data_IF_391060743230
#
_entry.id   IF_391060743230
#
_cell.length_a   1.000
_cell.length_b   1.000
_cell.length_c   1.000
_cell.angle_alpha   90.00
_cell.angle_beta   90.00
_cell.angle_gamma   90.00
#
_symmetry.space_group_name_H-M   'P 1'
#
loop_
_entity.id
_entity.type
_entity.pdbx_description
1 polymer ?
#
# COMPACT_ATOMS: atom_id res chain seq x y z
N UNK A 1 13.52 -7.70 -11.06
CA UNK A 1 13.20 -7.00 -12.04
C UNK A 1 13.30 -5.48 -11.60
N UNK A 2 13.40 -5.05 -12.61
CA UNK A 2 13.94 -3.49 -12.80
C UNK A 2 13.18 -2.12 -12.36
N UNK A 3 14.10 -0.73 -12.04
CA UNK A 3 12.98 -0.01 -11.77
C UNK A 3 12.22 0.57 -12.96
N UNK A 4 12.72 0.30 -14.32
CA UNK A 4 11.55 0.41 -15.70
C UNK A 4 10.49 -0.88 -15.69
N UNK A 5 10.68 -2.04 -15.28
CA UNK A 5 9.62 -2.91 -14.99
C UNK A 5 8.31 -2.42 -14.05
N UNK A 6 9.03 -2.15 -12.65
CA UNK A 6 8.43 -1.73 -11.62
C UNK A 6 7.42 -0.63 -12.17
N UNK A 7 8.03 0.63 -12.57
CA UNK A 7 7.05 1.38 -13.39
C UNK A 7 6.30 0.92 -14.20
N UNK A 8 6.37 0.17 -14.85
CA UNK A 8 5.49 0.15 -15.66
C UNK A 8 4.41 -0.84 -14.83
N UNK A 9 4.98 -1.90 -14.28
CA UNK A 9 3.79 -3.08 -13.54
C UNK A 9 2.83 -2.03 -12.86
N UNK A 10 3.32 -0.96 -12.05
CA UNK A 10 2.54 -0.12 -11.39
C UNK A 10 1.51 1.08 -12.25
N UNK A 11 1.92 1.52 -13.02
CA UNK A 11 1.05 2.27 -14.14
C UNK A 11 0.13 1.47 -15.11
N UNK A 12 0.03 0.16 -14.94
CA UNK A 12 -0.65 -0.37 -16.06
C UNK A 12 -1.79 -1.26 -14.91
N UNK A 13 -0.86 -1.54 -13.67
CA UNK A 13 -2.45 -1.93 -12.76
C UNK A 13 -2.92 -1.20 -12.52
N UNK A 14 -2.44 0.16 -12.47
CA UNK A 14 -3.45 1.53 -11.96
C UNK A 14 -3.99 1.84 -13.35
N UNK A 15 -3.66 1.81 -14.61
CA UNK A 15 -4.71 1.87 -15.72
C UNK A 15 -5.93 0.82 -15.93
N UNK A 16 -5.46 -0.34 -15.22
CA UNK A 16 -6.39 -1.65 -15.24
C UNK A 16 -7.09 -1.53 -14.14
N UNK A 17 -6.93 -1.01 -13.14
CA UNK A 17 -8.14 -0.47 -11.71
C UNK A 17 -9.14 0.88 -12.20
N UNK A 18 -8.48 1.25 -13.24
CA UNK A 18 -9.07 2.43 -13.49
C UNK A 18 -10.21 2.03 -14.49
N UNK A 19 -9.99 1.63 -15.23
CA UNK A 19 -10.77 0.32 -16.22
C UNK A 19 -11.80 -0.07 -15.73
N UNK A 20 -11.59 -1.09 -14.90
CA UNK A 20 -12.60 -1.69 -13.56
C UNK A 20 -13.40 -0.53 -13.06
N UNK A 21 -13.38 0.38 -13.23
CA UNK A 21 -13.73 1.87 -11.95
C UNK A 21 -13.63 1.56 -10.91
N UNK A 22 -12.47 1.19 -10.18
CA UNK A 22 -12.15 0.97 -8.92
C UNK A 22 -11.28 1.33 -8.04
N UNK A 23 -10.74 2.69 -8.89
CA UNK A 23 -10.00 3.74 -8.40
C UNK A 23 -10.52 5.30 -8.62
N UNK A 24 -10.48 6.22 -7.40
CA UNK A 24 -10.93 7.53 -7.07
C UNK A 24 -9.32 8.36 -8.72
N UNK A 25 -8.82 8.40 -7.42
CA UNK A 25 -7.37 8.60 -8.18
C UNK A 25 -6.18 8.08 -8.07
N UNK A 26 -5.35 8.53 -8.96
CA UNK A 26 -3.99 7.68 -9.07
C UNK A 26 -2.94 8.31 -9.53
N UNK A 27 -1.86 8.52 -8.82
CA UNK A 27 -0.55 8.90 -9.52
C UNK A 27 0.46 8.41 -10.42
N UNK A 28 1.12 8.89 -11.00
CA UNK A 28 1.78 8.11 -12.00
C UNK A 28 3.15 7.87 -11.45
N UNK A 29 3.70 6.44 -11.33
CA UNK A 29 4.87 6.62 -10.89
C UNK A 29 6.06 7.02 -11.49
N UNK A 30 6.74 7.71 -10.28
CA UNK A 30 8.36 8.40 -10.76
C UNK A 30 9.31 7.38 -10.57
N UNK A 31 10.00 7.65 -11.14
CA UNK A 31 12.04 7.03 -10.80
C UNK A 31 12.60 8.28 -10.45
N UNK A 32 13.49 7.82 -9.43
CA UNK A 32 14.40 8.92 -8.39
C UNK A 32 15.57 8.29 -8.08
N UNK A 33 16.89 8.31 -8.34
CA UNK A 33 17.88 8.16 -8.03
C UNK A 33 18.10 8.52 -6.52
N UNK A 34 18.50 7.39 -5.34
CA UNK A 34 18.66 7.58 -3.81
C UNK A 34 19.87 6.82 -3.65
N UNK A 35 21.31 7.78 -3.54
CA UNK A 35 22.02 6.86 -3.31
C UNK A 35 22.79 5.79 -4.41
N UNK A 36 22.76 4.40 -3.81
CA UNK A 36 23.15 3.80 -5.23
C UNK A 36 21.43 2.66 -5.77
N UNK A 37 21.08 3.09 -5.50
CA UNK A 37 19.71 2.41 -5.92
C UNK A 37 18.39 3.66 -6.70
N UNK A 38 17.29 2.61 -7.29
CA UNK A 38 16.76 3.83 -8.45
C UNK A 38 15.46 3.47 -7.69
N UNK A 39 14.54 4.31 -6.89
CA UNK A 39 13.44 4.70 -6.03
C UNK A 39 12.14 4.33 -7.49
N UNK A 40 10.81 3.95 -7.39
CA UNK A 40 9.95 3.73 -8.01
C UNK A 40 8.94 4.04 -6.75
N UNK A 41 8.02 5.05 -6.95
CA UNK A 41 7.22 5.64 -6.72
C UNK A 41 5.93 6.65 -7.04
N UNK A 42 5.10 6.93 -5.82
CA UNK A 42 4.64 8.15 -6.72
C UNK A 42 5.27 9.65 -6.39
N UNK A 43 4.96 10.60 -7.34
CA UNK A 43 5.80 12.00 -7.38
C UNK A 43 5.62 12.75 -6.18
N UNK A 44 6.73 13.11 -5.72
CA UNK A 44 6.93 13.65 -4.12
C UNK A 44 7.50 15.24 -4.43
N UNK A 45 6.91 16.46 -3.67
CA UNK A 45 7.74 17.59 -3.92
C UNK A 45 8.65 17.34 -2.74
N UNK A 46 9.41 16.45 -1.98
CA UNK A 46 9.95 16.82 -1.08
C UNK A 46 10.78 15.69 -0.49
N UNK A 47 11.29 15.64 0.70
CA UNK A 47 12.01 14.54 1.46
C UNK A 47 10.97 14.36 2.62
N UNK A 48 10.00 13.69 2.05
CA UNK A 48 9.15 13.62 3.70
C UNK A 48 9.54 11.61 3.27
N UNK A 49 9.35 11.39 4.84
CA UNK A 49 9.52 10.13 5.54
C UNK A 49 8.28 9.07 5.57
N UNK A 50 7.59 8.96 4.17
CA UNK A 50 6.34 8.04 4.86
C UNK A 50 6.74 7.04 5.37
N UNK A 51 8.01 6.71 5.82
CA UNK A 51 8.55 5.37 6.32
C UNK A 51 8.71 5.85 7.92
N UNK A 52 8.36 6.79 8.45
CA UNK A 52 9.23 6.56 9.82
C UNK A 52 7.93 7.76 10.86
N UNK A 53 6.53 7.77 10.65
CA UNK A 53 5.60 8.57 11.12
C UNK A 53 4.63 7.26 12.13
N UNK A 54 4.24 7.92 13.46
CA UNK A 54 3.48 7.24 14.22
C UNK A 54 2.04 7.08 13.82
N UNK A 55 2.09 4.94 13.41
CA UNK A 55 0.96 4.78 12.21
C UNK A 55 -0.37 5.47 12.79
N UNK A 56 -1.76 5.74 12.15
CA UNK A 56 -2.90 5.14 12.02
C UNK A 56 -3.85 6.81 12.67
N UNK A 57 -2.93 7.49 12.90
CA UNK A 57 -3.87 9.28 12.59
C UNK A 57 -3.99 9.93 11.39
N UNK A 58 -4.96 10.26 11.92
CA UNK A 58 -6.16 11.03 11.08
C UNK A 58 -5.21 12.47 10.21
N UNK A 59 -4.60 12.86 11.30
CA UNK A 59 -3.70 14.05 10.36
C UNK A 59 -2.83 12.97 9.42
N UNK A 60 -2.05 11.97 10.01
CA UNK A 60 -1.27 11.69 8.94
C UNK A 60 -1.88 11.25 7.66
N UNK A 61 -3.07 10.38 7.59
CA UNK A 61 -3.89 10.14 6.64
C UNK A 61 -4.40 11.25 5.28
N UNK A 62 -4.76 12.63 6.35
CA UNK A 62 -4.54 13.61 5.35
C UNK A 62 -3.73 14.32 4.76
N UNK A 63 -2.25 14.18 5.65
CA UNK A 63 -0.65 14.59 4.89
C UNK A 63 -0.89 13.63 3.77
N UNK A 64 -0.98 12.47 4.37
CA UNK A 64 -0.82 11.63 2.86
C UNK A 64 -1.55 12.30 1.10
N UNK A 65 -3.09 12.56 1.52
CA UNK A 65 -3.81 13.13 0.68
C UNK A 65 -3.28 13.93 -0.09
N UNK A 66 -3.02 15.34 1.05
CA UNK A 66 -2.65 16.61 0.56
C UNK A 66 -1.28 16.90 -0.12
N UNK A 67 -0.17 15.69 0.07
CA UNK A 67 0.83 16.00 -0.51
C UNK A 67 0.90 14.94 -1.89
N UNK A 68 -0.03 14.78 -2.22
CA UNK A 68 -0.20 13.35 -3.09
C UNK A 68 0.88 12.20 -3.06
N UNK A 69 1.07 11.84 -1.93
CA UNK A 69 1.60 10.92 -1.45
C UNK A 69 1.30 9.80 -1.38
N UNK A 70 0.60 9.12 -2.52
CA UNK A 70 0.11 7.71 -2.76
C UNK A 70 0.06 7.42 -4.13
N UNK A 71 -0.22 6.26 -4.36
CA UNK A 71 -0.25 5.42 -6.34
C UNK A 71 -1.60 5.40 -6.39
N UNK A 72 -2.76 5.23 -5.48
CA UNK A 72 -3.67 5.08 -6.24
C UNK A 72 -4.94 5.20 -4.84
N UNK A 73 -6.03 5.71 -4.85
CA UNK A 73 -7.48 5.94 -4.02
C UNK A 73 -8.16 4.80 -4.70
N UNK A 74 -8.83 4.70 -3.46
CA UNK A 74 -9.54 3.24 -4.09
C UNK A 74 -11.40 4.33 -3.86
N UNK A 75 -12.11 3.88 -4.45
CA UNK A 75 -13.49 4.60 -4.57
C UNK A 75 -13.96 4.90 -3.46
N UNK A 76 -13.73 4.13 -1.83
CA UNK A 76 -14.47 4.73 -0.91
C UNK A 76 -13.11 5.40 -0.32
N UNK A 77 -11.85 6.08 -0.74
CA UNK A 77 -10.93 6.98 -0.22
C UNK A 77 -10.01 6.25 0.09
N UNK A 78 -9.78 4.86 0.44
CA UNK A 78 -9.15 3.97 0.98
C UNK A 78 -7.64 4.09 0.01
N UNK A 79 -6.30 4.22 0.66
CA UNK A 79 -4.67 4.43 0.35
C UNK A 79 -4.00 3.53 -0.13
N UNK A 80 -3.84 3.30 -1.39
CA UNK A 80 -2.40 1.84 -1.76
C UNK A 80 -1.42 2.58 -1.83
N UNK A 81 -0.03 2.66 -1.53
CA UNK A 81 0.98 2.79 -1.84
C UNK A 81 2.03 2.04 -1.74
N UNK A 82 2.89 2.03 -3.21
CA UNK A 82 3.91 1.42 -3.58
C UNK A 82 5.27 2.16 -3.53
N UNK A 83 6.24 1.63 -2.51
CA UNK A 83 7.68 2.00 -2.98
C UNK A 83 8.36 1.01 -2.86
N UNK A 84 9.42 1.10 -4.28
CA UNK A 84 10.67 0.09 -4.28
C UNK A 84 11.80 0.30 -4.49
N UNK A 85 12.71 0.01 -3.99
CA UNK A 85 14.32 0.61 -4.10
C UNK A 85 14.76 -0.80 -5.20
N UNK A 86 15.63 -0.21 -6.47
CA UNK A 86 16.08 -0.88 -7.28
C UNK A 86 17.69 -1.30 -7.38
N UNK A 87 18.88 -2.41 -7.71
CA UNK A 87 20.22 -2.14 -7.73
C UNK A 87 20.46 -1.81 -9.24
N UNK A 88 19.12 -2.07 -10.04
CA UNK A 88 19.38 -1.92 -11.73
C UNK A 88 18.66 -2.95 -12.89
N UNK A 89 18.97 -3.85 -11.78
CA UNK A 89 18.58 -5.56 -12.00
C UNK A 89 17.44 -5.94 -11.27
N UNK A 90 17.55 -5.85 -9.66
CA UNK A 90 16.73 -5.97 -8.78
C UNK A 90 16.19 -5.41 -8.21
N UNK A 91 14.99 -6.16 -7.46
CA UNK A 91 14.05 -4.85 -6.51
C UNK A 91 14.69 -5.56 -5.19
N UNK A 92 15.06 -4.69 -4.32
CA UNK A 92 16.28 -5.15 -3.05
C UNK A 92 15.52 -4.55 -1.66
N UNK A 93 14.46 -3.75 -1.94
CA UNK A 93 13.35 -3.30 -0.96
C UNK A 93 12.40 -2.88 -1.48
N UNK A 94 10.85 -3.10 -0.54
CA UNK A 94 10.21 -2.25 -1.02
C UNK A 94 9.15 -2.22 0.05
N UNK A 95 8.23 -1.08 0.12
CA UNK A 95 7.41 -0.59 1.23
C UNK A 95 5.89 -0.48 0.17
N UNK A 96 4.68 -1.85 0.43
CA UNK A 96 3.36 -1.86 0.27
C UNK A 96 2.31 -1.36 1.04
N UNK A 97 1.71 -0.35 1.54
CA UNK A 97 1.22 0.45 2.38
C UNK A 97 -0.71 0.31 2.07
N UNK A 98 -1.32 -0.46 2.62
CA UNK A 98 -2.89 -0.69 2.22
C UNK A 98 -3.53 0.73 3.76
N UNK A 99 -4.37 1.49 3.41
CA UNK A 99 -5.05 2.22 4.81
C UNK A 99 -6.09 2.35 4.44
N UNK A 100 -7.24 1.76 4.95
CA UNK A 100 -8.21 1.75 4.70
C UNK A 100 -8.71 3.10 5.10
N UNK A 101 -10.19 3.72 4.14
CA UNK A 101 -10.61 5.07 4.07
C UNK A 101 -10.83 4.92 6.28
N UNK A 102 -10.19 5.75 7.03
CA UNK A 102 -10.54 6.56 7.86
C UNK A 102 -12.46 7.08 8.29
N UNK A 103 -12.77 7.46 6.90
CA UNK A 103 -14.18 8.32 6.71
C UNK A 103 -14.94 7.80 5.92
N UNK A 104 -15.94 7.40 5.67
CA UNK A 104 -17.23 6.85 4.82
C UNK A 104 -17.99 8.00 4.64
N UNK A 105 -17.58 8.83 3.56
CA UNK A 105 -18.52 9.86 3.04
C UNK A 105 -19.59 9.72 2.15
N UNK A 106 -20.97 10.27 2.55
CA UNK A 106 -22.28 10.01 2.33
C UNK A 106 -22.43 10.48 1.15
N UNK A 107 -22.02 11.73 0.52
CA UNK A 107 -22.31 12.82 -0.56
C UNK A 107 -21.35 12.06 -1.78
N UNK A 108 -21.12 12.26 -3.26
CA UNK A 108 -19.97 12.35 -3.33
C UNK A 108 -19.54 13.48 -3.64
N UNK A 109 -18.00 13.15 -3.52
CA UNK A 109 -16.77 14.30 -3.49
C UNK A 109 -16.23 14.75 -4.85
N UNK A 110 -16.10 16.12 -5.25
CA UNK A 110 -16.12 16.67 -6.70
C UNK A 110 -14.01 16.45 -6.60
N UNK A 111 -13.59 16.52 -5.69
CA UNK A 111 -11.93 16.27 -5.89
C UNK A 111 -11.48 16.51 -4.38
N UNK A 112 -10.19 16.09 -4.46
CA UNK A 112 -9.41 15.89 -3.13
C UNK A 112 -9.81 16.74 -1.82
N UNK A 113 -9.41 17.95 -2.69
CA UNK A 113 -10.14 19.32 -1.45
C UNK A 113 -11.19 18.79 -0.57
N UNK A 114 -12.04 18.03 -0.91
CA UNK A 114 -13.65 17.88 -0.27
C UNK A 114 -13.40 17.10 0.76
N UNK A 115 -12.71 15.95 0.24
CA UNK A 115 -12.03 14.63 1.00
C UNK A 115 -11.44 15.26 2.26
N UNK A 116 -9.92 16.26 2.01
CA UNK A 116 -9.57 16.85 3.15
C UNK A 116 -10.44 17.47 3.91
N UNK A 117 -11.32 18.69 3.41
CA UNK A 117 -12.29 18.83 4.36
C UNK A 117 -13.07 17.92 5.11
N UNK A 118 -13.65 17.14 4.33
CA UNK A 118 -14.53 16.34 5.54
C UNK A 118 -13.72 15.63 6.42
N UNK A 119 -12.48 14.81 5.71
CA UNK A 119 -11.74 14.11 7.54
C UNK A 119 -11.50 15.11 8.28
N UNK A 120 -11.07 16.63 8.00
CA UNK A 120 -10.85 17.86 9.07
C UNK A 120 -11.85 18.32 9.73
N UNK A 121 -12.86 18.42 9.58
CA UNK A 121 -14.56 18.54 9.68
C UNK A 121 -14.15 17.51 10.89
N UNK A 122 -14.60 16.18 10.22
CA UNK A 122 -14.88 15.14 11.06
C UNK A 122 -13.72 14.96 12.53
N UNK A 123 -12.30 15.59 12.53
CA UNK A 123 -11.66 15.93 13.59
C UNK A 123 -11.75 16.65 14.72
N UNK A 124 -12.06 17.95 13.78
CA UNK A 124 -12.34 19.19 14.64
C UNK A 124 -13.50 18.62 15.53
N UNK A 125 -14.74 18.08 14.44
CA UNK A 125 -16.36 17.89 15.59
C UNK A 125 -17.16 17.09 14.86
N UNK A 126 -16.30 15.89 15.01
CA UNK A 126 -17.78 14.34 14.67
C UNK A 126 -18.88 14.48 14.67
N UNK A 127 -19.55 14.92 16.01
CA UNK A 127 -20.84 15.59 15.69
C UNK A 127 -21.59 15.93 14.70
N UNK A 128 -20.92 17.37 14.00
CA UNK A 128 -20.85 18.37 13.03
C UNK A 128 -21.02 17.74 11.82
N UNK A 129 -19.86 16.52 11.70
CA UNK A 129 -19.60 15.89 10.72
C UNK A 129 -20.21 15.06 10.08
N UNK A 130 -21.02 14.11 11.46
CA UNK A 130 -21.78 13.27 11.29
C UNK A 130 -22.80 13.02 9.69
N UNK A 131 -23.57 14.20 9.78
CA UNK A 131 -24.76 13.75 8.48
C UNK A 131 -23.73 13.86 7.14
N UNK A 132 -22.39 14.21 7.55
CA UNK A 132 -21.47 13.92 5.72
C UNK A 132 -20.83 13.32 6.01
N UNK A 133 -20.09 12.56 7.09
CA UNK A 133 -19.06 11.17 7.22
C UNK A 133 -19.23 10.55 8.36
N UNK A 134 -18.70 9.10 8.35
CA UNK A 134 -19.13 8.28 9.27
C UNK A 134 -17.49 8.30 9.78
N UNK A 135 -17.38 8.09 11.02
CA UNK A 135 -15.72 7.77 10.90
C UNK A 135 -15.70 6.44 11.97
N UNK A 136 -14.62 5.39 10.79
CA UNK A 136 -13.81 3.93 10.87
C UNK A 136 -12.22 3.94 11.30
N UNK A 137 -12.30 3.86 12.37
CA UNK A 137 -11.05 3.47 12.93
C UNK A 137 -10.70 2.36 12.75
N UNK A 138 -9.91 2.35 11.11
CA UNK A 138 -9.53 1.25 10.69
C UNK A 138 -7.70 1.16 11.00
N UNK A 139 -6.98 0.19 11.41
CA UNK A 139 -5.72 0.23 11.00
C UNK A 139 -5.48 -0.05 9.87
N UNK A 140 -3.97 0.89 9.36
CA UNK A 140 -3.32 0.78 8.13
C UNK A 140 -2.71 -0.56 8.17
N UNK A 141 -2.19 -0.94 6.99
CA UNK A 141 -1.45 -2.10 7.03
C UNK A 141 0.25 -2.00 6.12
N UNK A 142 1.04 -1.91 6.21
CA UNK A 142 2.24 -1.87 5.44
C UNK A 142 3.02 -2.87 5.63
N UNK A 143 3.56 -3.04 4.23
CA UNK A 143 4.24 -4.50 4.06
C UNK A 143 5.64 -3.97 3.39
N UNK A 144 6.42 -4.27 4.72
CA UNK A 144 8.11 -3.73 3.91
C UNK A 144 8.72 -4.76 3.50
N UNK A 145 9.66 -5.39 2.50
CA UNK A 145 10.99 -5.60 2.62
C UNK A 145 12.02 -4.94 2.73
N UNK A 146 12.76 -5.67 3.35
CA UNK A 146 14.10 -4.54 3.78
C UNK A 146 15.24 -5.69 4.44
N UNK A 147 15.85 -6.62 3.37
CA UNK A 147 16.85 -7.55 3.24
C UNK A 147 17.91 -6.94 3.98
N UNK A 148 18.53 -5.47 3.93
CA UNK A 148 19.79 -5.32 4.78
C UNK A 148 19.83 -4.60 6.05
N UNK A 149 18.38 -4.55 6.81
CA UNK A 149 18.38 -4.38 8.00
C UNK A 149 17.89 -5.69 9.00
N UNK A 150 17.75 -7.04 8.22
CA UNK A 150 17.38 -7.86 8.62
C UNK A 150 18.17 -8.85 9.97
N UNK A 151 17.49 -8.85 10.84
CA UNK A 151 17.67 -9.64 12.39
C UNK A 151 16.43 -10.00 12.87
N UNK A 152 16.76 -11.02 14.23
CA UNK A 152 15.71 -12.09 14.43
C UNK A 152 14.87 -10.97 14.94
N UNK A 153 14.90 -9.87 15.00
CA UNK A 153 13.62 -8.81 15.69
C UNK A 153 13.56 -8.67 14.34
N UNK A 154 13.40 -8.06 13.46
CA UNK A 154 13.59 -7.58 12.18
C UNK A 154 13.96 -8.18 10.72
N UNK A 155 12.41 -8.99 10.62
CA UNK A 155 12.30 -9.86 9.34
C UNK A 155 12.74 -9.10 8.06
N UNK A 156 13.47 -10.02 7.42
CA UNK A 156 13.34 -9.63 5.70
C UNK A 156 12.48 -9.01 5.52
N UNK A 157 11.17 -9.86 5.55
CA UNK A 157 9.48 -9.02 4.78
C UNK A 157 8.74 -9.40 6.43
N UNK A 158 8.09 -8.14 6.29
CA UNK A 158 7.29 -7.98 7.70
C UNK A 158 5.75 -7.40 7.01
N UNK A 159 5.24 -7.15 7.83
CA UNK A 159 4.35 -6.69 8.06
C UNK A 159 4.21 -5.76 9.14
N UNK A 160 3.87 -4.32 9.15
CA UNK A 160 3.02 -3.30 10.42
C UNK A 160 2.04 -2.88 10.05
N UNK A 161 0.95 -3.44 11.51
CA UNK A 161 0.27 -2.86 11.93
C UNK A 161 -0.25 -2.36 13.35
N UNK A 162 -1.36 -1.53 13.26
CA UNK A 162 -1.39 -0.61 14.59
C UNK A 162 -0.35 0.17 15.27
N UNK A 163 0.86 -0.35 15.73
CA UNK A 163 2.18 -0.43 15.84
C UNK A 163 3.08 -0.06 15.22
N UNK A 164 4.00 0.85 14.89
CA UNK A 164 4.97 0.84 14.40
C UNK A 164 6.16 0.29 14.24
N UNK A 165 6.18 -0.15 15.68
CA UNK A 165 7.11 -1.21 15.79
C UNK A 165 7.17 -3.02 15.51
N UNK A 166 5.52 -3.05 15.49
CA UNK A 166 5.02 -4.15 15.43
C UNK A 166 5.40 -4.89 13.87
N UNK A 167 6.19 -6.16 14.05
CA UNK A 167 6.67 -6.88 12.82
C UNK A 167 6.11 -8.32 13.15
N UNK A 168 4.94 -8.46 12.16
CA UNK A 168 4.52 -10.04 11.64
C UNK A 168 5.60 -10.26 10.12
N UNK A 169 6.15 -11.64 10.73
CA UNK A 169 6.84 -12.07 9.41
C UNK A 169 6.12 -12.43 8.32
N UNK A 170 5.98 -12.34 7.01
CA UNK A 170 5.73 -12.15 5.67
C UNK A 170 6.76 -13.21 5.15
N UNK A 171 5.90 -14.08 4.62
CA UNK A 171 6.66 -15.19 3.49
C UNK A 171 7.87 -14.73 2.20
N UNK A 172 7.38 -13.63 1.75
CA UNK A 172 7.98 -13.69 0.37
C UNK A 172 7.55 -11.67 0.10
N UNK A 173 8.55 -11.28 -0.61
CA UNK A 173 8.24 -10.22 -0.84
C UNK A 173 6.69 -9.50 -2.04
N UNK A 174 6.30 -8.64 -2.57
CA UNK A 174 5.23 -8.93 -3.50
C UNK A 174 5.28 -8.03 -4.44
N UNK A 175 5.00 -8.45 -5.61
CA UNK A 175 4.59 -7.02 -6.93
C UNK A 175 3.35 -6.22 -6.21
N UNK A 176 3.29 -4.83 -6.65
CA UNK A 176 2.11 -4.05 -7.03
C UNK A 176 0.80 -4.69 -7.21
N UNK A 177 0.98 -5.49 -8.08
CA UNK A 177 -0.42 -6.62 -8.43
C UNK A 177 -0.87 -7.24 -7.33
N UNK A 178 0.03 -8.25 -7.10
CA UNK A 178 -0.21 -9.05 -6.15
C UNK A 178 -0.73 -8.78 -4.62
N UNK A 179 0.16 -7.20 -4.52
CA UNK A 179 -0.15 -6.49 -3.08
C UNK A 179 -2.23 -6.06 -3.33
N UNK A 180 -2.44 -5.30 -4.89
CA UNK A 180 -3.91 -5.40 -4.86
C UNK A 180 -4.90 -6.57 -4.96
N UNK A 181 -3.99 -7.43 -5.10
CA UNK A 181 -5.04 -8.82 -5.20
C UNK A 181 -5.41 -8.79 -3.88
N UNK A 182 -4.53 -9.07 -2.94
CA UNK A 182 -4.61 -9.67 -1.47
C UNK A 182 -5.33 -8.54 -1.23
N UNK A 183 -5.39 -7.08 -1.13
CA UNK A 183 -6.03 -6.28 -0.51
C UNK A 183 -7.65 -5.94 -0.89
N UNK A 184 -7.85 -6.59 -2.34
CA UNK A 184 -9.40 -7.11 -2.84
C UNK A 184 -9.88 -8.18 -2.25
N UNK A 185 -9.09 -9.39 -2.31
CA UNK A 185 -9.82 -10.49 -2.00
C UNK A 185 -9.93 -10.32 -0.43
N UNK A 186 -9.07 -9.71 0.46
CA UNK A 186 -9.55 -9.72 2.03
C UNK A 186 -10.45 -8.66 2.42
N UNK A 187 -10.30 -7.23 2.05
CA UNK A 187 -10.78 -6.29 2.44
C UNK A 187 -12.35 -6.04 1.85
N UNK A 188 -12.47 -6.42 0.24
CA UNK A 188 -13.53 -5.89 -0.63
C UNK A 188 -13.88 -7.05 -1.56
N UNK A 189 -13.87 -8.03 -0.33
CA UNK A 189 -14.61 -9.85 -1.12
C UNK A 189 -15.36 -9.55 -1.68
N UNK A 190 -16.71 -8.81 -1.49
CA UNK A 190 -17.85 -8.69 -3.03
C UNK A 190 -17.27 -8.05 -4.12
N UNK A 191 -16.51 -7.25 -4.21
CA UNK A 191 -15.69 -6.86 -5.50
C UNK A 191 -15.06 -7.60 -6.04
N UNK A 192 -14.47 -8.47 -5.11
CA UNK A 192 -13.47 -9.71 -5.85
C UNK A 192 -14.14 -10.44 -5.94
N UNK A 193 -14.90 -10.90 -5.45
CA UNK A 193 -15.95 -12.14 -6.03
C UNK A 193 -17.06 -11.64 -7.06
N UNK A 194 -17.26 -10.74 -7.64
CA UNK A 194 -18.34 -9.96 -8.82
C UNK A 194 -17.57 -9.26 -9.90
N UNK A 195 -15.90 -9.47 -9.30
CA UNK A 195 -15.17 -8.63 -10.98
C UNK A 195 -13.93 -9.80 -11.12
N UNK A 196 -14.45 -10.89 -11.98
CA UNK A 196 -13.30 -11.83 -12.26
C UNK A 196 -11.94 -11.63 -13.02
N UNK A 197 -12.07 -10.15 -13.39
CA UNK A 197 -10.74 -9.67 -14.40
C UNK A 197 -9.96 -9.12 -13.23
N UNK A 198 -10.16 -8.24 -11.91
CA UNK A 198 -9.16 -8.39 -10.96
C UNK A 198 -8.42 -9.76 -10.61
N UNK A 199 -9.24 -10.91 -10.67
CA UNK A 199 -7.98 -12.00 -10.62
C UNK A 199 -7.01 -12.68 -11.53
N UNK A 200 -7.23 -11.73 -12.91
CA UNK A 200 -6.93 -11.79 -13.95
C UNK A 200 -5.37 -11.15 -14.21
N UNK A 201 -5.72 -10.10 -13.40
CA UNK A 201 -4.55 -9.10 -13.68
C UNK A 201 -3.27 -9.72 -13.42
N UNK A 202 -1.98 -8.96 -14.76
CA UNK A 202 -0.78 -9.87 -14.51
C UNK A 202 0.23 -9.76 -13.17
N UNK A 203 0.43 -10.80 -12.71
CA UNK A 203 1.06 -10.82 -11.52
C UNK A 203 2.84 -10.86 -12.18
N UNK A 204 3.52 -9.77 -11.35
CA UNK A 204 5.02 -10.43 -12.10
C UNK A 204 5.55 -10.49 -10.25
N UNK A 205 6.48 -11.48 -9.89
CA UNK A 205 6.97 -11.92 -9.30
C UNK A 205 8.12 -11.01 -9.01
N UNK A 206 8.25 -10.65 -7.63
CA UNK A 206 9.45 -10.25 -6.91
C UNK A 206 10.67 -11.70 -6.41
N UNK A 207 12.04 -11.85 -6.55
CA UNK A 207 12.45 -12.53 -6.30
C UNK A 207 13.36 -12.48 -4.38
N UNK A 208 13.22 -13.69 -3.78
CA UNK A 208 14.20 -13.37 -2.51
C UNK A 208 15.52 -13.16 -3.02
N UNK A 209 16.56 -12.48 -2.14
CA UNK A 209 17.65 -12.08 -2.22
C UNK A 209 18.32 -13.67 -1.96
N UNK A 210 17.60 -14.39 -0.97
CA UNK A 210 18.25 -15.83 -0.33
C UNK A 210 16.62 -16.42 -0.27
N UNK A 211 16.61 -17.97 -1.38
CA UNK A 211 15.82 -18.57 -0.56
C UNK A 211 15.27 -19.15 0.06
N UNK A 212 16.01 -18.88 1.51
CA UNK A 212 16.01 -19.44 2.88
C UNK A 212 15.29 -18.65 3.75
N UNK A 213 13.62 -19.67 3.30
CA UNK A 213 12.60 -19.46 4.49
C UNK A 213 12.93 -20.46 5.52
N UNK A 214 13.40 -20.23 6.14
CA UNK A 214 13.42 -20.77 7.78
C UNK A 214 12.50 -19.92 8.91
N UNK A 215 11.58 -20.46 8.98
CA UNK A 215 10.52 -19.88 10.17
C UNK A 215 11.86 -20.48 11.03
N UNK A 216 11.64 -18.47 12.43
CA UNK A 216 11.82 -18.64 13.45
C UNK A 216 10.79 -18.85 14.44
N UNK A 217 11.14 -20.02 15.51
CA UNK A 217 10.16 -20.18 16.72
C UNK A 217 9.30 -18.79 16.61
N UNK A 218 8.28 -18.72 17.50
CA UNK A 218 7.43 -17.84 17.22
C UNK A 218 7.01 -16.67 16.32
N UNK A 219 7.21 -17.20 15.02
CA UNK A 219 6.91 -16.16 13.95
C UNK A 219 5.58 -16.21 13.66
N UNK A 220 4.77 -15.66 13.11
CA UNK A 220 3.19 -15.66 12.38
C UNK A 220 3.39 -15.98 11.11
N UNK A 221 3.23 -16.55 10.53
CA UNK A 221 3.93 -16.70 9.37
C UNK A 221 2.48 -16.76 8.14
N UNK A 222 2.10 -15.19 7.67
CA UNK A 222 0.72 -15.18 7.05
C UNK A 222 1.58 -15.45 5.55
N UNK A 223 0.73 -16.44 4.66
CA UNK A 223 1.29 -17.03 3.29
C UNK A 223 -0.07 -16.32 2.58
N UNK A 224 0.15 -15.61 1.69
CA UNK A 224 -0.99 -14.99 0.49
C UNK A 224 -1.46 -15.86 -0.67
N UNK A 225 -0.10 -16.28 -1.16
CA UNK A 225 0.01 -17.40 -2.36
C UNK A 225 -0.91 -18.73 -2.09
N UNK A 226 -2.29 -19.09 -3.11
CA UNK A 226 -2.72 -20.51 -3.02
C UNK A 226 -1.90 -20.99 -3.43
N UNK A 227 -0.30 -21.45 -3.80
CA UNK A 227 0.20 -22.47 -3.93
C UNK A 227 1.35 -22.09 -3.08
N UNK A 228 1.19 -23.31 -2.49
CA UNK A 228 2.28 -23.95 -1.74
C UNK A 228 1.90 -25.57 -2.48
N UNK A 229 2.46 -25.85 -3.32
CA UNK A 229 2.91 -26.87 -3.96
C UNK A 229 3.35 -27.55 -3.08
N UNK A 230 3.31 -29.01 -2.60
CA UNK A 230 4.03 -29.51 -1.85
C UNK A 230 4.79 -30.22 -2.44
#
# INVERSE_FOLDING_TARGET
MNARQVATMIASTCQDLRSLGLVAFDNSPCQRQEGPFHRVSWPTTGASPARALPFGSLDQYLSLIREGAFTCLLNDYSILQASYDCDGTSVVAHSLLYWPAPVAIHEPLEDLGDLCAAVSMCMESPARAAPLCELYLRSPMRFDFDPDRASEDHPEVHLHTQFDDTRIHIDRPMSFTTFVKMVFKTFYRDIWNSCPDLGRLHEQRVPLVKDEFAPVAHSLCLSWSADRDE
#
